data_IF_056684459253
#
_entry.id   IF_056684459253
#
_cell.length_a   1.000
_cell.length_b   1.000
_cell.length_c   1.000
_cell.angle_alpha   90.00
_cell.angle_beta   90.00
_cell.angle_gamma   90.00
#
_symmetry.space_group_name_H-M   'P 1'
#
loop_
_entity.id
_entity.type
_entity.pdbx_description
1 polymer ?
#
# COMPACT_ATOMS: atom_id res chain seq x y z
N UNK A 1 -10.95 0.08 20.73
CA UNK A 1 -11.19 1.08 19.94
C UNK A 1 -12.16 1.05 19.94
N UNK A 2 -13.13 2.22 19.90
CA UNK A 2 -14.54 2.26 19.44
C UNK A 2 -14.69 1.84 17.77
N UNK A 3 -16.18 1.35 18.04
CA UNK A 3 -16.38 0.99 16.83
C UNK A 3 -16.19 1.07 14.82
N UNK A 4 -16.23 2.59 15.59
CA UNK A 4 -16.22 3.11 13.96
C UNK A 4 -14.55 3.57 13.62
N UNK A 5 -13.95 4.34 15.17
CA UNK A 5 -12.54 4.02 14.53
C UNK A 5 -11.77 2.75 13.90
N UNK A 6 -12.31 1.47 14.67
CA UNK A 6 -11.84 0.27 13.79
C UNK A 6 -12.36 0.20 12.09
N UNK A 7 -13.65 0.49 12.16
CA UNK A 7 -13.75 0.73 10.78
C UNK A 7 -13.12 1.48 10.25
N UNK A 8 -12.89 2.50 10.11
CA UNK A 8 -12.21 3.45 9.36
C UNK A 8 -10.83 3.11 9.00
N UNK A 9 -10.00 2.77 9.82
CA UNK A 9 -8.69 1.81 10.03
C UNK A 9 -8.63 0.64 9.35
N UNK A 10 -9.56 -0.35 8.99
CA UNK A 10 -10.18 -1.43 8.39
C UNK A 10 -9.84 -0.72 7.17
N UNK A 11 -10.85 0.02 6.73
CA UNK A 11 -11.16 0.74 5.17
C UNK A 11 -10.08 1.22 4.34
N UNK A 12 -9.29 1.85 5.79
CA UNK A 12 -7.99 2.34 5.12
C UNK A 12 -6.99 2.03 4.60
N UNK A 13 -6.59 0.77 5.60
CA UNK A 13 -5.73 -0.39 5.62
C UNK A 13 -6.28 -1.12 3.83
N UNK A 14 -7.26 -1.72 3.89
CA UNK A 14 -7.82 -2.04 2.05
C UNK A 14 -7.31 -1.31 1.54
N UNK A 15 -7.35 -0.23 1.37
CA UNK A 15 -7.40 0.92 0.06
C UNK A 15 -6.10 1.11 -0.12
N UNK A 16 -4.94 1.22 1.24
CA UNK A 16 -3.51 1.30 0.93
C UNK A 16 -2.81 -0.05 0.37
N UNK A 17 -3.90 -1.06 0.94
CA UNK A 17 -3.38 -2.76 0.30
C UNK A 17 -3.43 -2.48 -1.08
N UNK A 18 -4.56 -2.36 -1.98
CA UNK A 18 -4.82 -1.79 -3.55
C UNK A 18 -4.18 -1.00 -3.74
N UNK A 19 -4.03 0.35 -3.42
CA UNK A 19 -3.15 1.07 -3.76
C UNK A 19 -1.59 0.59 -4.00
N UNK A 20 -1.23 -0.05 -3.62
CA UNK A 20 0.13 -0.51 -3.56
C UNK A 20 0.23 -1.31 -4.30
N UNK A 21 -0.94 -2.56 -4.05
CA UNK A 21 -0.38 -3.63 -5.11
C UNK A 21 -0.78 -2.54 -6.50
N UNK A 22 -1.59 -2.18 -7.09
CA UNK A 22 -1.48 -1.32 -8.29
C UNK A 22 -0.37 -0.80 -8.72
N UNK A 23 0.42 -0.24 -7.72
CA UNK A 23 1.35 0.55 -7.79
C UNK A 23 2.30 -0.25 -8.38
N UNK A 24 2.55 -1.79 -7.94
CA UNK A 24 3.94 -2.71 -8.41
C UNK A 24 3.21 -3.33 -9.47
N UNK A 25 1.74 -3.76 -10.11
CA UNK A 25 1.60 -3.79 -11.41
C UNK A 25 1.59 -2.82 -12.56
N UNK A 26 1.37 -1.68 -11.87
CA UNK A 26 1.37 -0.50 -12.85
C UNK A 26 2.82 0.32 -12.66
N UNK A 27 3.81 -0.37 -13.64
CA UNK A 27 5.20 0.48 -13.17
C UNK A 27 4.83 1.86 -13.72
N UNK A 28 4.96 3.12 -12.66
CA UNK A 28 4.67 4.27 -12.91
C UNK A 28 5.79 4.95 -13.77
N UNK A 29 6.38 4.51 -14.13
CA UNK A 29 7.64 5.18 -14.82
C UNK A 29 8.69 4.38 -16.18
N UNK A 30 7.91 3.28 -16.44
CA UNK A 30 8.36 2.43 -17.91
C UNK A 30 8.16 3.60 -19.09
N UNK A 31 8.03 4.61 -19.47
CA UNK A 31 7.81 5.24 -20.43
C UNK A 31 9.20 5.12 -21.68
N UNK A 32 9.31 4.27 -22.36
CA UNK A 32 10.40 3.58 -23.20
C UNK A 32 10.36 4.96 -24.49
N UNK A 33 10.78 5.91 -24.50
CA UNK A 33 11.02 6.89 -25.66
C UNK A 33 11.97 6.40 -26.88
N UNK A 34 11.98 5.23 -26.96
CA UNK A 34 12.83 4.36 -28.25
C UNK A 34 13.79 4.01 -27.88
N UNK A 35 14.43 3.68 -28.69
CA UNK A 35 15.76 2.91 -28.79
C UNK A 35 16.78 3.53 -27.45
N UNK A 36 16.56 4.22 -26.52
CA UNK A 36 16.94 4.82 -25.05
C UNK A 36 16.38 3.82 -23.66
N UNK A 37 16.66 2.78 -23.56
CA UNK A 37 16.49 2.15 -22.26
C UNK A 37 16.35 3.09 -21.40
N UNK A 38 16.30 3.56 -20.85
CA UNK A 38 16.35 4.84 -19.55
C UNK A 38 16.15 3.47 -18.65
N UNK A 39 17.41 2.87 -18.47
CA UNK A 39 17.07 1.39 -17.01
C UNK A 39 17.36 2.17 -16.19
N UNK A 40 16.09 3.14 -15.52
CA UNK A 40 15.95 3.65 -13.74
C UNK A 40 15.63 2.32 -13.56
N UNK A 41 15.74 1.18 -12.66
CA UNK A 41 15.55 0.71 -12.42
C UNK A 41 14.54 0.72 -11.69
N UNK A 42 13.25 -0.11 -11.99
CA UNK A 42 11.90 0.55 -11.50
C UNK A 42 12.25 0.13 -9.83
N UNK A 43 11.87 1.04 -9.77
CA UNK A 43 11.62 1.60 -7.79
C UNK A 43 10.49 1.33 -7.34
N UNK A 44 10.29 0.47 -6.77
CA UNK A 44 9.09 -0.14 -6.19
C UNK A 44 8.75 0.21 -4.77
N UNK A 45 10.15 0.66 -3.95
CA UNK A 45 10.46 1.22 -2.73
C UNK A 45 9.07 1.34 -1.85
N UNK A 46 8.33 2.51 -2.88
CA UNK A 46 7.37 3.45 -2.09
C UNK A 46 6.06 2.59 -2.23
N UNK A 47 5.95 1.35 -3.34
CA UNK A 47 4.89 0.48 -3.37
C UNK A 47 4.89 -0.40 -2.25
N UNK A 48 6.18 -1.28 -1.99
CA UNK A 48 5.90 -1.95 -0.80
C UNK A 48 5.85 -0.86 0.78
N UNK A 49 6.20 -0.16 1.10
CA UNK A 49 6.36 0.76 2.37
C UNK A 49 4.87 1.13 2.42
N UNK A 50 3.87 1.33 1.33
CA UNK A 50 2.33 1.55 1.05
C UNK A 50 1.51 0.66 1.71
N UNK A 51 1.50 -0.78 1.15
CA UNK A 51 1.50 -2.21 1.40
C UNK A 51 1.73 -2.55 3.15
N UNK A 52 3.32 -2.27 3.03
CA UNK A 52 3.50 -2.32 4.75
C UNK A 52 2.66 -1.80 5.63
N UNK A 53 2.26 -0.63 5.40
CA UNK A 53 1.91 0.59 6.26
C UNK A 53 0.11 0.25 6.19
N UNK A 54 -0.60 -0.45 5.20
CA UNK A 54 -1.84 -0.92 4.60
C UNK A 54 -1.61 -2.10 5.36
N UNK A 55 -0.61 -3.60 5.65
CA UNK A 55 -0.62 -4.54 6.76
C UNK A 55 -0.89 -4.22 8.04
N UNK A 56 0.28 -3.21 8.27
CA UNK A 56 0.39 -2.70 9.65
C UNK A 56 -1.16 -2.01 10.61
N UNK A 57 -1.88 -1.29 9.64
CA UNK A 57 -2.89 -0.62 10.07
C UNK A 57 -4.08 -1.66 9.98
N UNK A 58 -4.04 -2.98 8.91
CA UNK A 58 -5.10 -3.90 9.60
C UNK A 58 -4.69 -4.95 10.93
N UNK A 59 -3.45 -5.24 10.78
CA UNK A 59 -3.26 -5.61 12.60
C UNK A 59 -3.51 -4.60 13.59
N UNK A 60 -3.10 -3.93 13.48
CA UNK A 60 -3.45 -2.49 14.80
C UNK A 60 -4.50 -2.24 15.07
N UNK A 61 -5.52 -2.19 13.86
CA UNK A 61 -6.92 -2.39 13.86
C UNK A 61 -7.98 -3.51 14.25
N UNK A 62 -7.40 -5.08 14.01
CA UNK A 62 -7.66 -6.41 14.73
C UNK A 62 -6.66 -5.70 16.27
N UNK A 63 -5.75 -6.04 16.53
CA UNK A 63 -4.86 -6.16 17.74
C UNK A 63 -6.01 -5.07 18.74
N UNK A 64 -5.73 -3.87 18.25
CA UNK A 64 -5.79 -2.99 19.00
C UNK A 64 -8.04 -2.56 19.49
N UNK A 65 -8.52 -3.51 18.68
CA UNK A 65 -9.68 -3.80 18.71
C UNK A 65 -10.05 -5.17 20.33
N UNK A 66 -8.82 -5.52 20.35
CA UNK A 66 -9.20 -6.80 21.22
C UNK A 66 -8.73 -6.10 22.60
N UNK A 67 -9.63 -4.85 23.13
CA UNK A 67 -9.85 -4.33 24.15
C UNK A 67 -11.12 -4.79 24.67
N UNK A 68 -11.83 -6.00 25.36
CA UNK A 68 -12.90 -6.02 26.21
C UNK A 68 -12.88 -4.86 27.46
#
# INVERSE_FOLDING_TARGET
MNKSVKSILIIAGIVLLAYGIYTLIIPETQLSIGDLDIIEAQDNTNAYITIGLGLVALIISFLGGKKS
#
